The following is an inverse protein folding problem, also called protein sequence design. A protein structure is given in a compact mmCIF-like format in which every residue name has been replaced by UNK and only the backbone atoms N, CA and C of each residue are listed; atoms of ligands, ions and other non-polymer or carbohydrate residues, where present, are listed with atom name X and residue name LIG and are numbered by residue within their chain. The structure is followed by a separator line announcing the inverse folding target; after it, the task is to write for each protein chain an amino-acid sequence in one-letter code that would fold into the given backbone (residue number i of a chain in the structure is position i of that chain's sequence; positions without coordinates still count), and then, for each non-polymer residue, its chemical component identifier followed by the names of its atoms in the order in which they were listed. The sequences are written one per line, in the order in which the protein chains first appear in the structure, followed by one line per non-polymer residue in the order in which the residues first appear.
data_IF_677979804148
#
_entry.id   IF_677979804148
#
_cell.length_a   1.000
_cell.length_b   1.000
_cell.length_c   1.000
_cell.angle_alpha   90.00
_cell.angle_beta   90.00
_cell.angle_gamma   90.00
#
_symmetry.space_group_name_H-M   'P 1'
#
loop_
_entity.id
_entity.type
_entity.pdbx_description
1 polymer ?
#
# COMPACT_ATOMS: atom_id res chain seq x y z
N UNK A 1 -27.21 8.60 25.34
CA UNK A 1 -27.07 7.51 25.11
C UNK A 1 -26.22 7.77 23.66
N UNK A 2 -24.67 7.61 23.74
CA UNK A 2 -23.88 8.02 22.59
C UNK A 2 -23.62 6.85 22.04
N UNK A 3 -23.88 6.83 20.64
CA UNK A 3 -24.29 6.14 19.63
C UNK A 3 -22.95 5.47 19.07
N UNK A 4 -22.91 3.83 19.37
CA UNK A 4 -21.69 3.19 19.08
C UNK A 4 -20.88 3.71 17.54
N UNK A 5 -19.31 4.06 17.43
CA UNK A 5 -18.72 4.24 16.48
C UNK A 5 -19.20 3.56 14.70
N UNK A 6 -20.09 3.49 13.92
CA UNK A 6 -19.77 2.93 12.75
C UNK A 6 -18.61 2.02 12.34
N UNK A 7 -19.00 0.71 12.84
CA UNK A 7 -17.83 -0.19 12.65
C UNK A 7 -17.92 -0.36 10.92
N UNK A 8 -16.74 0.54 10.56
CA UNK A 8 -15.76 0.53 9.05
C UNK A 8 -15.60 -1.16 8.58
N UNK A 9 -16.03 -0.54 6.82
CA UNK A 9 -15.89 -2.17 6.04
C UNK A 9 -15.27 -2.64 6.25
N UNK A 10 -14.99 -4.45 6.62
CA UNK A 10 -14.12 -5.23 6.84
C UNK A 10 -14.32 -6.54 5.74
N UNK A 11 -13.46 -6.99 4.99
CA UNK A 11 -13.52 -7.70 4.07
C UNK A 11 -12.34 -9.20 4.79
N UNK A 12 -13.49 -10.24 4.45
CA UNK A 12 -12.20 -11.77 5.10
C UNK A 12 -12.17 -12.14 3.40
N UNK A 13 -10.79 -13.11 3.77
CA UNK A 13 -10.69 -13.47 2.32
C UNK A 13 -9.96 -14.85 3.38
N UNK A 14 -10.68 -16.07 2.59
CA UNK A 14 -10.36 -17.68 2.76
C UNK A 14 -9.33 -18.02 1.90
N UNK A 15 -8.14 -17.83 2.24
CA UNK A 15 -7.15 -18.58 1.60
C UNK A 15 -6.29 -19.91 1.94
N UNK A 16 -7.18 -20.60 3.00
CA UNK A 16 -6.64 -21.72 3.57
C UNK A 16 -6.28 -22.93 2.35
N UNK A 17 -7.30 -23.36 1.41
CA UNK A 17 -7.05 -24.33 0.80
C UNK A 17 -6.84 -23.71 -0.50
N UNK A 18 -6.04 -22.90 -0.83
CA UNK A 18 -5.32 -22.22 -1.62
C UNK A 18 -5.64 -22.07 -3.05
N UNK A 19 -7.24 -22.64 -2.86
CA UNK A 19 -7.72 -22.32 -4.36
C UNK A 19 -8.32 -20.85 -4.79
N UNK A 20 -8.31 -19.93 -3.87
CA UNK A 20 -8.42 -18.56 -3.51
C UNK A 20 -7.54 -17.76 -3.88
N UNK A 21 -7.50 -17.06 -5.29
CA UNK A 21 -6.19 -16.11 -5.65
C UNK A 21 -6.68 -14.86 -4.96
N UNK A 22 -5.44 -14.06 -4.60
CA UNK A 22 -5.61 -12.71 -3.87
C UNK A 22 -4.37 -11.83 -4.30
N UNK A 23 -4.29 -10.51 -3.83
CA UNK A 23 -3.83 -9.47 -3.94
C UNK A 23 -4.22 -7.78 -3.07
N UNK A 24 -3.51 -7.78 -2.09
CA UNK A 24 -3.80 -6.40 -1.60
C UNK A 24 -2.57 -5.54 -1.77
N UNK A 25 -2.79 -4.19 -1.54
CA UNK A 25 -2.20 -3.11 -1.59
C UNK A 25 -2.89 -2.15 -0.88
N UNK A 26 -1.92 -1.49 -0.17
CA UNK A 26 -1.92 0.03 0.58
C UNK A 26 -2.70 1.23 -0.67
N UNK A 27 -4.26 1.35 -0.32
CA UNK A 27 -4.95 1.86 -1.17
C UNK A 27 -4.64 3.58 -1.20
N UNK A 28 -3.89 4.50 -1.46
CA UNK A 28 -3.49 5.71 -1.18
C UNK A 28 -4.58 7.03 -2.20
N UNK A 29 -5.30 7.15 -0.71
CA UNK A 29 -6.25 8.51 -0.95
C UNK A 29 -6.52 9.45 -1.63
N UNK A 30 -4.89 9.71 -2.53
CA UNK A 30 -4.90 11.15 -3.16
C UNK A 30 -3.39 10.45 -3.75
N UNK A 31 -3.98 11.00 -5.15
CA UNK A 31 -2.88 11.40 -6.21
C UNK A 31 -1.61 12.02 -6.30
N UNK A 32 -0.09 11.82 -6.01
CA UNK A 32 0.42 12.28 -6.00
C UNK A 32 0.49 13.84 -6.67
N UNK A 33 0.35 13.42 -8.06
CA UNK A 33 0.01 14.99 -8.74
C UNK A 33 -1.06 14.63 -9.82
N UNK A 34 -1.70 15.98 -9.63
CA UNK A 34 -3.27 15.59 -10.40
C UNK A 34 -3.09 16.54 -11.18
N UNK A 35 -3.61 16.54 -12.63
CA UNK A 35 -3.67 17.95 -13.19
C UNK A 35 -5.31 17.67 -13.55
N UNK A 36 -5.68 19.01 -13.60
CA UNK A 36 -7.62 18.60 -13.60
C UNK A 36 -8.23 18.40 -11.86
N UNK A 37 -9.66 17.96 -12.01
CA UNK A 37 -10.21 17.85 -10.85
C UNK A 37 -9.69 17.04 -10.06
N UNK A 38 -10.10 16.91 -8.80
CA UNK A 38 -10.01 15.82 -8.36
C UNK A 38 -10.68 14.59 -8.64
N UNK A 39 -10.25 13.35 -9.11
CA UNK A 39 -11.26 12.17 -9.20
C UNK A 39 -11.93 11.69 -7.94
N UNK A 40 -13.04 11.30 -8.23
CA UNK A 40 -13.83 10.44 -7.14
C UNK A 40 -12.79 10.17 -6.44
N UNK A 41 -12.98 10.30 -4.97
CA UNK A 41 -11.88 10.34 -3.91
C UNK A 41 -12.18 8.66 -3.96
N UNK A 42 -11.10 8.07 -3.89
CA UNK A 42 -10.57 6.22 -3.32
C UNK A 42 -10.62 6.26 -2.03
N UNK A 43 -12.08 5.83 -1.57
CA UNK A 43 -11.87 5.41 -0.15
C UNK A 43 -11.32 5.25 0.91
N UNK A 44 -9.80 4.79 0.09
CA UNK A 44 -8.50 4.70 1.09
C UNK A 44 -8.54 3.05 1.74
N UNK A 45 -7.57 2.70 2.34
CA UNK A 45 -7.32 1.92 3.12
C UNK A 45 -6.95 0.50 2.62
N UNK A 46 -6.93 -0.76 2.56
CA UNK A 46 -6.33 -2.15 1.95
C UNK A 46 -6.82 -2.12 1.00
N UNK A 47 -6.68 -2.21 -0.22
CA UNK A 47 -6.90 -2.39 -1.58
C UNK A 47 -7.34 -3.80 -1.82
N UNK A 48 -8.30 -4.61 -2.10
CA UNK A 48 -8.49 -6.20 -2.84
C UNK A 48 -8.73 -6.36 -3.89
N UNK A 49 -7.90 -6.68 -4.40
CA UNK A 49 -8.29 -7.91 -5.48
C UNK A 49 -8.43 -9.54 -5.15
N UNK A 50 -9.74 -9.85 -5.28
CA UNK A 50 -9.56 -11.14 -4.73
C UNK A 50 -10.69 -12.75 -5.99
N UNK A 51 -9.96 -13.47 -6.20
CA UNK A 51 -10.71 -14.30 -7.43
C UNK A 51 -10.51 -15.55 -6.68
N UNK A 52 -12.17 -16.35 -6.08
CA UNK A 52 -11.91 -17.61 -5.51
C UNK A 52 -12.90 -17.67 -5.06
N UNK A 53 -14.63 -17.50 -5.75
CA UNK A 53 -16.03 -17.06 -4.85
C UNK A 53 -16.41 -16.17 -5.94
N UNK A 54 -16.50 -14.77 -4.97
CA UNK A 54 -17.49 -13.29 -5.46
C UNK A 54 -16.03 -13.35 -5.46
N UNK A 55 -15.99 -12.26 -7.09
CA UNK A 55 -14.91 -11.23 -7.43
C UNK A 55 -15.24 -10.22 -6.79
N UNK A 56 -13.32 -9.47 -5.76
CA UNK A 56 -13.75 -8.47 -5.10
C UNK A 56 -12.71 -7.90 -5.90
N UNK A 57 -13.02 -6.61 -6.00
CA UNK A 57 -11.74 -5.65 -6.22
C UNK A 57 -12.66 -4.06 -5.36
N UNK A 58 -11.81 -4.16 -4.46
CA UNK A 58 -12.90 -2.80 -3.21
C UNK A 58 -11.29 -2.80 -2.26
N UNK A 59 -12.04 -1.45 -2.15
CA UNK A 59 -10.54 -0.93 -0.37
C UNK A 59 -11.61 -0.92 0.24
N UNK A 60 -10.79 -1.60 1.80
CA UNK A 60 -11.67 -1.37 3.18
C UNK A 60 -10.43 -1.23 4.48
N UNK A 61 -11.12 -0.94 5.51
CA UNK A 61 -10.30 -0.19 6.11
C UNK A 61 -9.61 -1.81 7.18
N UNK A 62 -10.23 -2.34 7.03
CA UNK A 62 -9.56 -3.62 7.48
C UNK A 62 -10.00 -5.08 6.43
N UNK A 63 -8.77 -5.84 6.23
CA UNK A 63 -8.68 -6.97 5.56
C UNK A 63 -8.32 -8.56 6.70
N UNK A 64 -9.13 -9.40 6.47
CA UNK A 64 -9.14 -10.61 7.57
C UNK A 64 -8.31 -11.63 6.59
N UNK A 65 -6.82 -11.89 6.67
CA UNK A 65 -6.90 -13.10 5.26
C UNK A 65 -6.50 -14.17 6.41
N UNK A 66 -7.16 -15.38 6.29
CA UNK A 66 -7.34 -16.66 6.80
C UNK A 66 -6.26 -17.62 5.92
N UNK A 67 -4.65 -17.91 6.07
CA UNK A 67 -3.80 -18.49 5.64
C UNK A 67 -3.63 -19.74 6.12
N UNK A 68 -3.24 -20.22 5.44
CA UNK A 68 -2.94 -22.08 6.10
C UNK A 68 -1.97 -22.42 6.87
N UNK A 69 -1.59 -21.38 7.44
CA UNK A 69 -0.24 -21.45 8.10
C UNK A 69 -1.30 -20.66 9.41
N UNK A 70 -2.18 -19.44 9.04
CA UNK A 70 -2.98 -18.64 10.58
C UNK A 70 -2.99 -17.53 9.87
N UNK A 71 -3.51 -16.63 10.95
CA UNK A 71 -4.77 -15.99 10.35
C UNK A 71 -3.49 -14.55 10.60
N UNK A 72 -3.83 -13.10 9.40
CA UNK A 72 -3.38 -12.45 9.94
C UNK A 72 -4.70 -11.09 9.50
N UNK A 73 -4.93 -9.89 10.11
CA UNK A 73 -4.98 -8.82 10.11
C UNK A 73 -4.60 -7.61 9.92
N UNK A 74 -4.86 -7.19 8.37
CA UNK A 74 -4.26 -6.18 7.70
C UNK A 74 -5.28 -5.30 7.81
N UNK A 75 -5.06 -3.89 8.41
CA UNK A 75 -5.74 -2.44 8.79
C UNK A 75 -5.05 -1.72 7.64
N UNK A 76 -5.79 -0.43 7.62
CA UNK A 76 -5.32 0.54 6.34
C UNK A 76 -4.07 1.53 6.99
N UNK A 77 -4.08 1.81 8.23
CA UNK A 77 -3.14 2.39 8.81
C UNK A 77 -1.63 1.55 8.71
N UNK A 78 -1.37 0.52 9.50
CA UNK A 78 -0.44 -0.42 9.12
C UNK A 78 0.07 -0.90 7.42
N UNK A 79 -1.06 -1.01 6.74
CA UNK A 79 -0.85 -1.20 5.73
C UNK A 79 0.19 -0.01 4.78
N UNK A 80 -0.82 1.26 4.91
CA UNK A 80 0.20 2.70 4.32
C UNK A 80 0.96 3.08 5.37
N UNK A 81 1.55 2.63 6.63
CA UNK A 81 2.85 2.38 6.95
C UNK A 81 4.23 1.31 6.61
N UNK A 82 3.60 0.58 6.03
CA UNK A 82 4.05 -0.88 5.20
C UNK A 82 4.91 0.08 4.06
N UNK A 83 3.81 0.04 3.39
CA UNK A 83 4.09 0.66 1.94
C UNK A 83 5.06 1.87 2.15
N UNK A 84 4.54 2.93 2.55
CA UNK A 84 5.42 4.33 3.05
C UNK A 84 6.77 3.79 3.51
N UNK A 85 6.88 2.62 4.23
CA UNK A 85 8.70 2.66 4.81
C UNK A 85 9.50 1.52 3.54
N UNK A 86 8.52 0.94 2.54
CA UNK A 86 9.11 0.13 1.25
C UNK A 86 9.65 1.36 0.59
N UNK A 87 8.76 2.15 0.32
CA UNK A 87 8.80 3.93 -0.32
C UNK A 87 10.05 4.62 -0.05
N UNK A 88 10.02 4.66 1.20
CA UNK A 88 11.39 5.26 1.69
C UNK A 88 12.79 4.17 1.69
N UNK A 89 12.96 2.96 0.85
CA UNK A 89 13.54 1.86 1.33
C UNK A 89 13.87 1.43 2.26
N UNK A 90 13.69 1.30 3.57
CA UNK A 90 13.65 1.42 4.96
C UNK A 90 13.75 -0.04 5.27
N UNK A 91 14.31 -0.74 5.87
CA UNK A 91 13.85 -2.47 6.39
C UNK A 91 13.30 -2.47 7.33
N UNK A 92 12.24 -3.36 7.30
CA UNK A 92 11.04 -3.63 7.89
C UNK A 92 11.17 -4.81 8.65
N UNK A 93 10.72 -4.77 10.38
CA UNK A 93 10.67 -5.89 11.06
C UNK A 93 9.64 -6.17 11.40
N UNK A 94 9.07 -7.10 11.77
CA UNK A 94 8.11 -7.36 13.15
C UNK A 94 8.60 -7.55 14.05
N UNK A 95 8.40 -6.32 15.38
CA UNK A 95 8.85 -6.31 16.75
C UNK A 95 7.60 -6.48 17.73
N UNK A 96 7.90 -7.51 18.43
CA UNK A 96 7.10 -7.45 19.69
C UNK A 96 7.88 -6.69 21.10
N UNK A 97 6.78 -6.72 21.41
CA UNK A 97 7.45 -6.10 23.12
C UNK A 97 7.98 -6.92 24.01
N UNK A 98 8.93 -6.74 24.27
CA UNK A 98 9.52 -7.91 25.08
C UNK A 98 8.58 -8.01 26.78
N UNK A 99 7.61 -7.25 26.85
CA UNK A 99 6.94 -6.53 28.12
C UNK A 99 5.91 -7.51 27.92
N UNK A 100 5.29 -7.37 26.70
CA UNK A 100 3.42 -7.45 27.14
C UNK A 100 3.39 -8.11 25.69
N UNK A 101 4.25 -8.44 24.99
CA UNK A 101 4.06 -9.35 23.60
C UNK A 101 3.45 -8.36 22.94
N UNK A 102 2.97 -7.33 23.00
CA UNK A 102 2.43 -6.44 21.95
C UNK A 102 3.02 -6.43 20.47
N UNK A 103 2.27 -6.53 19.47
CA UNK A 103 3.50 -5.92 18.09
C UNK A 103 3.63 -4.32 18.24
N UNK A 104 4.41 -4.31 17.74
CA UNK A 104 4.89 -3.00 17.46
C UNK A 104 4.70 -2.78 15.81
N UNK A 105 4.45 -1.32 15.89
CA UNK A 105 3.98 -0.26 14.72
C UNK A 105 4.48 1.21 14.52
N UNK A 106 5.85 1.16 14.66
CA UNK A 106 6.19 2.78 13.92
C UNK A 106 5.64 3.22 13.02
N UNK A 107 4.74 4.67 13.77
CA UNK A 107 4.14 5.98 13.10
C UNK A 107 5.13 6.53 12.77
N UNK A 108 4.26 7.75 11.66
CA UNK A 108 4.77 8.81 11.31
C UNK A 108 6.06 9.49 11.78
N UNK A 109 7.01 10.43 12.22
CA UNK A 109 8.55 10.20 11.85
C UNK A 109 9.74 9.07 12.45
N UNK A 110 8.72 7.83 13.00
CA UNK A 110 9.45 6.91 13.47
C UNK A 110 9.74 5.85 11.64
N UNK A 111 8.80 6.56 11.01
CA UNK A 111 9.27 5.81 9.64
C UNK A 111 10.78 6.32 8.76
N UNK A 112 10.50 7.56 9.05
CA UNK A 112 11.68 8.16 8.47
C UNK A 112 12.96 8.07 9.24
N UNK A 113 12.86 7.61 10.56
CA UNK A 113 13.83 8.19 11.60
C UNK A 113 13.41 6.74 12.28
N UNK A 114 14.16 5.76 11.60
CA UNK A 114 13.59 4.36 12.64
C UNK A 114 15.20 4.63 13.65
N UNK A 115 14.57 3.96 14.96
CA UNK A 115 15.22 4.12 16.71
C UNK A 115 15.83 2.91 16.40
N UNK A 116 16.97 2.72 17.69
CA UNK A 116 16.91 1.16 18.45
C UNK A 116 16.38 1.51 19.37
N UNK A 117 15.50 2.14 20.04
CA UNK A 117 14.98 2.07 21.39
C UNK A 117 12.93 3.38 20.58
N UNK A 118 12.01 1.89 20.92
CA UNK A 118 10.75 2.63 20.44
C UNK A 118 10.11 2.33 21.86
N UNK A 119 8.97 3.07 22.16
CA UNK A 119 7.96 3.10 22.91
C UNK A 119 6.71 2.14 22.65
N UNK A 120 6.15 1.43 23.43
CA UNK A 120 5.44 0.34 23.29
C UNK A 120 4.32 0.77 22.99
N UNK A 121 3.29 0.94 22.05
CA UNK A 121 1.62 1.48 22.22
C UNK A 121 0.94 1.02 22.88
N UNK A 122 0.94 -0.60 23.15
CA UNK A 122 0.07 -1.02 24.02
C UNK A 122 0.20 -0.89 25.65
N UNK A 123 1.76 -0.90 26.52
CA UNK A 123 2.41 -0.81 27.72
C UNK A 123 3.11 0.10 28.02
N UNK A 124 3.75 0.95 27.30
CA UNK A 124 4.40 2.23 27.17
C UNK A 124 6.16 1.60 27.54
N UNK A 125 6.20 0.28 27.78
CA UNK A 125 7.70 -0.26 27.85
C UNK A 125 8.67 0.14 26.47
N UNK A 126 9.75 0.91 26.79
CA UNK A 126 10.64 1.07 25.84
C UNK A 126 11.31 -0.46 25.32
N UNK A 127 10.94 -0.53 24.22
CA UNK A 127 11.58 -1.94 23.47
C UNK A 127 13.07 -1.49 22.84
N UNK A 128 14.10 -2.11 23.11
CA UNK A 128 15.10 -1.43 22.36
C UNK A 128 15.62 -3.33 21.30
N UNK A 129 16.12 -2.56 20.18
CA UNK A 129 16.75 -3.15 19.10
C UNK A 129 18.54 -3.16 18.64
N UNK A 130 18.74 -3.98 18.10
CA UNK A 130 20.03 -4.12 17.40
C UNK A 130 20.47 -3.10 16.23
N UNK A 131 19.20 -3.41 15.34
CA UNK A 131 19.77 -2.39 14.49
C UNK A 131 17.97 -1.48 14.12
N UNK A 132 18.41 -0.19 13.68
CA UNK A 132 17.47 0.50 12.82
C UNK A 132 16.59 0.21 12.05
N UNK A 133 15.47 -0.96 11.78
CA UNK A 133 14.31 -1.74 11.53
C UNK A 133 13.09 -0.29 11.65
N UNK A 134 12.09 -0.12 10.82
CA UNK A 134 10.65 0.27 10.75
C UNK A 134 9.81 -0.99 11.50
N UNK A 135 9.39 -1.00 12.84
CA UNK A 135 8.08 -1.96 13.23
C UNK A 135 7.02 -1.88 12.40
N UNK A 136 6.83 -3.00 11.80
CA UNK A 136 5.47 -3.13 11.17
C UNK A 136 4.94 -4.62 11.38
N UNK A 137 3.93 -5.36 11.94
CA UNK A 137 3.47 -6.29 11.86
C UNK A 137 3.43 -7.33 10.51
N UNK A 138 3.20 -6.48 9.27
CA UNK A 138 3.35 -7.02 8.37
C UNK A 138 4.43 -7.58 7.60
N UNK A 139 5.78 -7.17 8.46
CA UNK A 139 6.71 -7.47 7.76
C UNK A 139 7.23 -9.48 8.18
N UNK A 140 6.31 -10.26 8.86
CA UNK A 140 6.09 -11.52 9.22
C UNK A 140 5.01 -11.83 8.74
N UNK A 141 3.79 -11.87 8.03
CA UNK A 141 2.60 -11.74 7.79
C UNK A 141 2.64 -12.60 6.49
N UNK A 142 3.54 -12.62 5.45
CA UNK A 142 3.85 -13.73 4.70
C UNK A 142 4.38 -15.09 5.83
N UNK A 143 5.16 -15.39 6.31
CA UNK A 143 5.52 -16.48 7.30
C UNK A 143 4.42 -16.83 8.21
N UNK A 144 3.41 -16.06 9.19
CA UNK A 144 2.50 -16.39 9.41
C UNK A 144 1.30 -17.20 8.76
N UNK A 145 0.94 -16.55 7.78
CA UNK A 145 -0.05 -17.03 6.43
C UNK A 145 0.35 -18.31 5.77
N UNK A 146 1.32 -18.60 5.78
CA UNK A 146 2.18 -19.50 5.40
C UNK A 146 2.15 -19.30 3.23
N UNK A 147 2.28 -17.78 3.19
CA UNK A 147 2.51 -17.61 1.78
C UNK A 147 4.08 -17.26 1.16
N UNK A 148 4.63 -17.28 0.11
CA UNK A 148 5.74 -16.64 -0.66
C UNK A 148 5.52 -15.14 -0.22
N UNK A 149 6.91 -14.86 0.49
CA UNK A 149 7.24 -13.32 0.12
C UNK A 149 7.28 -12.75 -0.97
N UNK A 150 6.77 -11.12 -1.09
CA UNK A 150 6.33 -10.52 -2.36
C UNK A 150 7.80 -10.34 -2.86
N UNK A 151 8.15 -10.75 -4.24
CA UNK A 151 8.95 -10.11 -5.11
C UNK A 151 8.89 -8.56 -5.57
N UNK A 152 10.34 -7.96 -5.44
CA UNK A 152 10.53 -6.84 -6.03
C UNK A 152 9.77 -6.30 -7.32
N UNK A 153 9.18 -5.71 -7.22
CA UNK A 153 8.17 -5.08 -8.84
C UNK A 153 9.58 -4.68 -10.04
N UNK A 154 8.72 -6.02 -10.80
CA UNK A 154 9.72 -5.73 -12.53
C UNK A 154 9.35 -4.13 -13.05
N UNK A 155 10.74 -4.00 -13.14
CA UNK A 155 10.44 -2.12 -13.63
C UNK A 155 9.67 -2.20 -15.40
N UNK A 156 8.45 -1.50 -15.27
CA UNK A 156 7.99 -1.46 -16.71
C UNK A 156 8.46 -1.13 -17.92
N UNK A 157 8.44 -1.37 -19.14
CA UNK A 157 9.34 -0.81 -20.30
C UNK A 157 8.01 0.01 -21.11
N UNK A 158 7.41 -0.05 -20.24
CA UNK A 158 6.32 0.82 -21.11
C UNK A 158 6.29 2.05 -21.33
N UNK A 159 6.04 2.96 -22.56
CA UNK A 159 6.30 4.41 -22.56
C UNK A 159 5.07 5.17 -22.74
N UNK A 160 4.58 6.01 -22.29
CA UNK A 160 3.73 7.29 -22.36
C UNK A 160 3.98 8.65 -22.65
N UNK A 161 3.72 9.03 -23.72
CA UNK A 161 3.75 10.66 -23.62
C UNK A 161 2.49 11.65 -24.34
N UNK A 162 1.97 12.46 -23.54
CA UNK A 162 1.05 12.65 -23.72
C UNK A 162 0.93 14.40 -23.28
N UNK A 163 -0.06 14.89 -23.68
CA UNK A 163 -0.25 16.33 -23.71
C UNK A 163 -1.60 16.84 -22.68
N UNK A 164 -1.52 17.21 -21.70
CA UNK A 164 -2.18 17.43 -20.85
C UNK A 164 -3.54 18.37 -20.68
N UNK A 165 -3.46 19.08 -22.37
CA UNK A 165 -4.15 19.69 -22.81
C UNK A 165 -5.85 18.90 -23.54
N UNK A 166 -4.91 17.21 -24.09
CA UNK A 166 -5.89 16.34 -24.66
C UNK A 166 -6.36 15.63 -23.62
N UNK A 167 -6.60 15.66 -21.70
CA UNK A 167 -7.59 15.06 -21.14
C UNK A 167 -8.05 15.96 -20.33
N UNK A 168 -9.01 15.72 -20.03
CA UNK A 168 -9.80 16.05 -18.37
C UNK A 168 -9.08 15.98 -17.06
N UNK A 169 -8.43 14.62 -16.89
CA UNK A 169 -8.19 14.79 -15.79
C UNK A 169 -6.72 13.35 -15.75
N UNK A 170 -5.35 13.81 -15.13
CA UNK A 170 -4.19 13.14 -15.00
C UNK A 170 -4.05 13.17 -13.62
N UNK A 171 -4.18 11.47 -13.43
CA UNK A 171 -3.61 11.52 -11.83
C UNK A 171 -2.73 10.44 -12.03
N UNK A 172 -1.35 10.35 -11.11
CA UNK A 172 -0.46 9.70 -10.77
C UNK A 172 -0.36 9.43 -9.71
N UNK A 173 0.31 7.99 -9.55
CA UNK A 173 0.61 7.43 -8.35
C UNK A 173 1.99 6.85 -8.12
N UNK A 174 2.68 6.63 -7.41
CA UNK A 174 3.75 5.87 -7.69
C UNK A 174 3.14 4.13 -7.36
N UNK A 175 3.97 3.20 -8.42
CA UNK A 175 3.52 1.69 -8.10
C UNK A 175 3.60 1.34 -6.91
N UNK A 176 3.02 0.90 -5.86
CA UNK A 176 2.86 -0.06 -4.70
C UNK A 176 3.89 -1.56 -4.96
N UNK A 177 4.46 -2.37 -4.25
CA UNK A 177 4.15 -3.64 -4.29
C UNK A 177 3.28 -4.16 -3.60
N UNK A 178 2.81 -5.40 -3.39
CA UNK A 178 1.54 -5.88 -2.78
C UNK A 178 2.39 -6.31 -1.13
N UNK A 179 1.30 -5.81 -0.59
CA UNK A 179 1.31 -5.77 0.90
C UNK A 179 1.15 -7.34 0.84
N UNK A 180 0.23 -8.14 0.46
CA UNK A 180 -0.15 -9.89 1.09
C UNK A 180 -0.52 -10.09 -0.52
N UNK A 181 0.04 -11.33 -1.09
CA UNK A 181 -0.56 -12.37 -2.58
C UNK A 181 -0.15 -13.34 -2.54
N UNK A 182 -0.69 -14.29 -2.94
CA UNK A 182 -0.46 -15.80 -3.00
C UNK A 182 -0.62 -15.80 -5.14
N UNK A 183 -0.55 -14.72 -6.03
CA UNK A 183 -0.30 -15.24 -6.81
C UNK A 183 1.15 -14.91 -6.90
N UNK A 184 2.15 -15.35 -8.34
CA UNK A 184 3.55 -15.57 -8.50
C UNK A 184 4.09 -14.76 -9.68
N UNK A 185 2.95 -13.62 -10.06
CA UNK A 185 3.30 -12.29 -10.48
C UNK A 185 4.16 -11.78 -10.05
N UNK A 186 5.01 -11.04 -10.82
CA UNK A 186 5.27 -9.59 -10.10
C UNK A 186 4.89 -8.33 -11.31
N UNK A 187 4.73 -7.90 -9.88
CA UNK A 187 4.15 -6.04 -10.04
C UNK A 187 4.62 -5.52 -10.61
N UNK A 188 4.28 -4.49 -11.68
CA UNK A 188 4.94 -3.82 -12.39
C UNK A 188 5.56 -2.75 -12.11
N UNK A 189 6.56 -1.91 -11.68
CA UNK A 189 7.41 -0.89 -11.12
C UNK A 189 7.09 0.37 -12.20
N UNK A 190 6.74 1.28 -11.87
CA UNK A 190 6.69 2.31 -12.40
C UNK A 190 6.17 3.82 -11.70
N UNK A 191 5.20 4.57 -13.02
CA UNK A 191 4.33 5.54 -12.86
C UNK A 191 2.91 4.62 -12.96
N UNK A 192 2.62 4.86 -12.41
CA UNK A 192 0.56 4.51 -12.61
C UNK A 192 -0.42 5.40 -12.86
N UNK A 193 -1.06 5.54 -13.54
CA UNK A 193 -1.16 6.86 -14.76
C UNK A 193 -2.86 6.19 -14.72
N UNK A 194 -3.94 7.17 -14.04
CA UNK A 194 -4.79 7.01 -14.67
C UNK A 194 -5.38 8.91 -15.51
N UNK A 195 -5.80 8.59 -16.84
CA UNK A 195 -6.39 9.97 -17.94
C UNK A 195 -7.48 9.79 -18.08
N UNK A 196 -8.25 10.62 -18.24
CA UNK A 196 -9.51 10.91 -18.35
C UNK A 196 -9.59 11.85 -19.79
N UNK A 197 -10.65 11.55 -20.76
CA UNK A 197 -10.80 12.46 -21.73
C UNK A 197 -11.20 13.45 -21.39
N UNK A 198 -11.72 14.13 -22.37
CA UNK A 198 -12.68 15.83 -22.16
C UNK A 198 -14.00 15.32 -21.73
N UNK A 199 -14.52 14.15 -22.65
CA UNK A 199 -15.37 13.86 -22.22
C UNK A 199 -15.51 13.01 -20.83
N UNK A 200 -14.88 12.75 -19.91
CA UNK A 200 -14.54 12.49 -18.71
C UNK A 200 -14.41 10.42 -18.71
N UNK A 201 -14.00 9.76 -19.97
CA UNK A 201 -14.08 8.65 -20.09
C UNK A 201 -12.43 8.36 -19.17
N UNK A 202 -12.32 7.50 -19.03
CA UNK A 202 -11.01 6.59 -18.48
C UNK A 202 -9.91 6.11 -19.34
N UNK A 203 -9.50 6.49 -20.12
CA UNK A 203 -8.67 6.28 -21.45
C UNK A 203 -7.23 5.58 -21.32
N UNK A 204 -6.41 6.07 -20.21
CA UNK A 204 -5.78 5.74 -19.59
C UNK A 204 -5.58 4.88 -18.26
N UNK A 205 -5.65 4.20 -18.04
CA UNK A 205 -4.82 3.26 -16.85
C UNK A 205 -4.14 1.99 -16.98
N UNK A 206 -2.59 2.59 -16.70
CA UNK A 206 -1.40 1.96 -16.72
C UNK A 206 -0.52 2.40 -15.69
N UNK A 207 0.64 0.97 -15.84
CA UNK A 207 1.88 1.21 -14.96
C UNK A 207 3.06 1.29 -16.16
N UNK A 208 3.67 2.54 -16.36
CA UNK A 208 4.84 3.18 -17.35
C UNK A 208 6.04 3.11 -16.54
N UNK A 209 6.77 2.75 -16.70
CA UNK A 209 8.67 2.96 -17.05
C UNK A 209 8.60 4.00 -17.31
N UNK A 210 8.21 4.90 -18.38
CA UNK A 210 8.68 5.90 -19.15
C UNK A 210 7.30 6.75 -19.14
N UNK A 211 7.08 8.24 -18.60
CA UNK A 211 5.82 9.06 -19.13
C UNK A 211 6.60 10.49 -19.14
N UNK A 212 5.84 11.06 -19.84
CA UNK A 212 6.17 12.29 -20.47
C UNK A 212 4.55 13.28 -20.20
N UNK A 213 4.48 14.25 -19.46
CA UNK A 213 3.58 14.84 -19.94
C UNK A 213 3.98 16.32 -20.51
N UNK A 214 3.42 16.62 -21.53
CA UNK A 214 3.40 18.25 -21.84
C UNK A 214 5.53 18.17 -22.42
N UNK A 215 5.91 17.06 -22.62
CA UNK A 215 7.33 17.12 -22.83
C UNK A 215 8.04 16.79 -21.56
N UNK A 216 7.92 17.00 -20.54
CA UNK A 216 8.37 16.96 -19.53
C UNK A 216 8.15 15.51 -19.10
N UNK A 217 9.36 14.62 -19.02
CA UNK A 217 9.54 13.29 -18.31
C UNK A 217 9.27 13.30 -16.69
N UNK A 218 8.23 12.16 -16.69
CA UNK A 218 8.22 12.82 -15.04
C UNK A 218 8.73 11.19 -14.36
N UNK A 219 9.79 11.40 -13.55
CA UNK A 219 10.52 10.63 -12.90
C UNK A 219 9.74 9.85 -11.99
N UNK A 220 9.82 8.35 -11.89
CA UNK A 220 9.77 7.19 -10.73
C UNK A 220 9.92 8.17 -9.64
N UNK A 221 10.94 8.09 -9.20
CA UNK A 221 11.84 8.55 -7.85
C UNK A 221 11.36 9.58 -7.52
N UNK A 222 11.07 10.57 -8.52
CA UNK A 222 9.87 11.87 -7.67
C UNK A 222 8.76 11.90 -7.26
N UNK A 223 7.66 10.68 -8.23
CA UNK A 223 6.53 10.56 -8.03
C UNK A 223 6.63 9.86 -6.26
N UNK A 224 7.73 9.11 -6.37
CA UNK A 224 7.78 8.07 -5.18
C UNK A 224 7.86 9.20 -3.86
N UNK A 225 8.57 10.25 -3.79
CA UNK A 225 9.37 11.02 -2.63
C UNK A 225 8.18 12.04 -2.54
N UNK A 226 7.53 12.04 -3.78
CA UNK A 226 6.20 13.47 -3.52
C UNK A 226 4.89 12.54 -2.90
N UNK A 227 4.73 11.48 -3.32
CA UNK A 227 3.93 10.12 -2.04
C UNK A 227 3.97 9.97 -0.74
N UNK A 228 5.41 9.63 -0.43
CA UNK A 228 5.83 9.39 0.26
C UNK A 228 5.68 11.46 1.89
N UNK A 229 5.99 11.93 1.21
CA UNK A 229 5.36 13.43 1.21
C UNK A 229 3.87 13.75 1.73
N UNK A 230 3.13 13.08 1.03
CA UNK A 230 1.69 13.89 0.94
C UNK A 230 1.00 12.52 2.43
N UNK A 231 1.38 10.75 2.26
CA UNK A 231 1.23 10.34 3.28
C UNK A 231 1.51 10.78 4.37
N UNK A 232 2.70 11.97 5.03
CA UNK A 232 2.76 12.33 5.87
C UNK A 232 2.24 13.45 6.43
N UNK A 233 1.20 14.16 5.56
CA UNK A 233 0.71 14.90 5.74
C UNK A 233 -0.85 14.66 6.37
N UNK A 234 -0.90 13.23 6.36
CA UNK A 234 -2.33 12.52 7.64
C UNK A 234 -2.12 11.77 8.14
#
# INVERSE_FOLDING_TARGET
MADAPIVGERCTIDARDGTTTFRLWAALMDPTHLWGPKPTPDPGGVHVHCDGGSEIDDSFDTVLVQGPQGDVVVDAETARLCWLAEMLGRPIRAIDCTRCGGAQLDRQTAVHHSSLARTCSTCGHVVKTSDSAVANPLADAWERIGLPRPQPARVSIATLSIAARDYSVIALWPTSTEILSNEGELELGGVHVHAWDLEGEMIVDATLGTLTVDGIAIGTDAVRHEAARVALMH
#
